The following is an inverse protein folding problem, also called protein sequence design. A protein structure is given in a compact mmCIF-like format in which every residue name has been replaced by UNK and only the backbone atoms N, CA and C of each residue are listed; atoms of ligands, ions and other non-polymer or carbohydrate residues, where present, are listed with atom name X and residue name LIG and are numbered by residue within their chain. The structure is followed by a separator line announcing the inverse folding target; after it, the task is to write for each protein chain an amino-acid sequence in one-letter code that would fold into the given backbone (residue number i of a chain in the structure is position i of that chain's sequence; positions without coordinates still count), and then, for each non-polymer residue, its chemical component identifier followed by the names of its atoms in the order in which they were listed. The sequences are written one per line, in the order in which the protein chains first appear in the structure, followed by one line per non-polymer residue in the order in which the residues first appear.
data_IF_282963912421
#
_entry.id   IF_282963912421
#
_cell.length_a   1.000
_cell.length_b   1.000
_cell.length_c   1.000
_cell.angle_alpha   90.00
_cell.angle_beta   90.00
_cell.angle_gamma   90.00
#
_symmetry.space_group_name_H-M   'P 1'
#
loop_
_entity.id
_entity.type
_entity.pdbx_description
1 polymer ?
#
# COMPACT_ATOMS: atom_id res chain seq x y z
N UNK A 1 5.40 -29.44 -51.89
CA UNK A 1 6.27 -29.35 -50.32
C UNK A 1 5.08 -28.53 -49.50
N UNK A 2 5.00 -29.07 -48.23
CA UNK A 2 4.09 -28.37 -47.50
C UNK A 2 5.04 -26.97 -46.79
N UNK A 3 4.53 -26.17 -47.02
CA UNK A 3 4.66 -24.86 -46.51
C UNK A 3 6.02 -25.07 -44.83
N UNK A 4 5.49 -26.01 -43.64
CA UNK A 4 5.61 -26.26 -42.59
C UNK A 4 6.97 -27.12 -42.74
N UNK A 5 7.13 -27.77 -43.60
CA UNK A 5 8.35 -28.66 -44.13
C UNK A 5 9.79 -27.61 -44.21
N UNK A 6 9.23 -26.95 -45.34
CA UNK A 6 10.39 -26.02 -45.55
C UNK A 6 10.46 -24.71 -44.65
N UNK A 7 10.00 -24.34 -43.56
CA UNK A 7 9.86 -23.98 -42.08
C UNK A 7 10.85 -24.59 -41.43
N UNK A 8 10.87 -25.66 -41.42
CA UNK A 8 11.21 -26.86 -40.58
C UNK A 8 13.10 -26.75 -41.16
N UNK A 9 13.12 -27.29 -41.91
CA UNK A 9 14.48 -26.85 -43.50
C UNK A 9 14.54 -25.90 -44.32
N UNK A 10 14.83 -24.56 -43.89
CA UNK A 10 15.20 -23.62 -45.02
C UNK A 10 16.10 -24.25 -46.12
N UNK A 11 15.58 -24.24 -47.25
CA UNK A 11 16.60 -24.56 -48.45
C UNK A 11 16.86 -22.95 -49.26
N UNK A 12 15.98 -22.37 -49.55
CA UNK A 12 15.97 -21.36 -49.67
C UNK A 12 16.35 -19.92 -49.41
N UNK A 13 17.73 -18.92 -49.52
CA UNK A 13 17.88 -17.50 -48.75
C UNK A 13 16.87 -16.97 -48.24
N UNK A 14 16.10 -16.77 -48.73
CA UNK A 14 15.03 -16.16 -48.11
C UNK A 14 14.22 -16.56 -47.00
N UNK A 15 13.74 -18.05 -47.21
CA UNK A 15 13.02 -18.61 -45.98
C UNK A 15 14.16 -19.13 -44.78
N UNK A 16 15.15 -18.90 -45.31
CA UNK A 16 16.63 -19.14 -44.08
C UNK A 16 16.61 -17.67 -43.21
N UNK A 17 16.34 -16.91 -43.77
CA UNK A 17 16.25 -15.51 -43.30
C UNK A 17 14.79 -15.23 -42.73
N UNK A 18 13.85 -15.60 -43.02
CA UNK A 18 12.85 -15.81 -41.90
C UNK A 18 12.43 -16.69 -41.51
N UNK A 19 13.17 -17.35 -41.05
CA UNK A 19 12.91 -18.47 -40.18
C UNK A 19 14.11 -17.84 -38.79
N UNK A 20 15.50 -17.14 -39.71
CA UNK A 20 16.05 -16.92 -38.17
C UNK A 20 15.76 -15.43 -37.98
N UNK A 21 14.66 -14.95 -38.72
CA UNK A 21 14.17 -13.60 -38.20
C UNK A 21 12.77 -13.98 -37.14
N UNK A 22 12.23 -14.83 -37.48
CA UNK A 22 10.88 -15.38 -36.41
C UNK A 22 11.48 -15.95 -35.39
N UNK A 23 13.01 -16.89 -35.37
CA UNK A 23 13.74 -17.13 -34.36
C UNK A 23 14.29 -16.16 -33.27
N UNK A 24 14.68 -15.29 -33.64
CA UNK A 24 15.34 -14.08 -33.31
C UNK A 24 14.39 -13.21 -32.32
N UNK A 25 12.73 -13.34 -33.19
CA UNK A 25 11.22 -12.17 -32.61
C UNK A 25 11.43 -13.21 -31.59
N UNK A 26 10.89 -14.35 -31.38
CA UNK A 26 10.95 -15.57 -30.12
C UNK A 26 12.02 -15.52 -29.07
N UNK A 27 12.76 -15.66 -29.49
CA UNK A 27 14.21 -15.35 -28.30
C UNK A 27 13.96 -14.30 -27.75
N UNK A 28 13.66 -13.26 -28.47
CA UNK A 28 14.00 -12.09 -27.88
C UNK A 28 12.01 -11.65 -26.85
N UNK A 29 11.33 -12.37 -27.43
CA UNK A 29 10.20 -12.31 -26.62
C UNK A 29 10.25 -13.11 -25.16
N UNK A 30 10.59 -13.89 -25.29
CA UNK A 30 11.16 -15.09 -24.16
C UNK A 30 12.36 -14.22 -23.30
N UNK A 31 13.07 -14.04 -23.61
CA UNK A 31 13.77 -12.83 -22.75
C UNK A 31 13.16 -11.50 -22.28
N UNK A 32 12.31 -11.25 -23.14
CA UNK A 32 11.62 -9.88 -22.10
C UNK A 32 10.47 -11.08 -21.27
N UNK A 33 9.94 -11.65 -21.26
CA UNK A 33 9.35 -12.36 -20.18
C UNK A 33 9.98 -12.78 -19.05
N UNK A 34 11.03 -13.23 -18.95
CA UNK A 34 11.91 -13.82 -18.32
C UNK A 34 12.82 -12.55 -17.64
N UNK A 35 12.91 -11.39 -17.88
CA UNK A 35 13.48 -10.15 -17.49
C UNK A 35 12.29 -9.33 -17.04
N UNK A 36 10.43 -9.55 -17.73
CA UNK A 36 9.95 -9.39 -16.62
C UNK A 36 9.38 -9.71 -15.48
N UNK A 37 9.65 -11.21 -15.51
CA UNK A 37 9.13 -12.23 -14.22
C UNK A 37 10.57 -11.71 -13.24
N UNK A 38 11.55 -11.89 -13.77
CA UNK A 38 12.90 -11.13 -12.98
C UNK A 38 11.89 -10.00 -12.29
N UNK A 39 12.19 -9.33 -12.81
CA UNK A 39 11.70 -7.50 -12.27
C UNK A 39 10.79 -7.53 -11.36
N UNK A 40 9.45 -8.30 -12.05
CA UNK A 40 8.38 -8.72 -10.66
C UNK A 40 8.66 -9.16 -9.68
N UNK A 41 9.51 -10.06 -9.64
CA UNK A 41 10.01 -11.08 -8.72
C UNK A 41 10.68 -9.86 -7.58
N UNK A 42 11.61 -9.32 -7.89
CA UNK A 42 12.20 -8.19 -7.29
C UNK A 42 11.23 -7.35 -6.47
N UNK A 43 10.37 -6.70 -7.41
CA UNK A 43 9.15 -5.55 -6.87
C UNK A 43 8.52 -6.55 -5.69
N UNK A 44 8.28 -7.31 -6.19
CA UNK A 44 7.33 -8.06 -4.96
C UNK A 44 7.80 -8.57 -3.99
N UNK A 45 9.46 -8.30 -3.38
CA UNK A 45 9.87 -9.34 -2.46
C UNK A 45 11.08 -7.88 -2.50
N UNK A 46 10.82 -6.72 -1.95
CA UNK A 46 11.51 -5.42 -1.47
C UNK A 46 12.52 -5.43 -0.75
N UNK A 47 13.63 -4.90 -0.40
CA UNK A 47 14.30 -5.14 0.37
C UNK A 47 13.61 -4.71 2.07
N UNK A 48 13.89 -5.44 3.23
CA UNK A 48 13.07 -4.77 4.48
C UNK A 48 14.09 -4.31 5.10
N UNK A 49 13.32 -3.02 5.45
CA UNK A 49 14.57 -2.03 6.74
C UNK A 49 14.20 -2.57 7.75
N UNK A 50 15.02 -3.13 8.48
CA UNK A 50 15.18 -3.49 9.81
C UNK A 50 15.51 -3.08 11.44
N UNK A 51 14.99 -2.13 12.08
CA UNK A 51 15.81 -1.12 12.72
C UNK A 51 15.41 -1.91 14.55
N UNK A 52 16.15 -2.30 14.92
CA UNK A 52 16.01 -2.42 16.31
C UNK A 52 16.11 -1.30 17.54
N UNK A 53 14.54 -0.97 17.31
CA UNK A 53 14.37 0.22 18.12
C UNK A 53 13.42 -0.43 19.62
N UNK A 54 14.42 -0.01 20.70
CA UNK A 54 13.81 -0.34 22.03
C UNK A 54 12.44 0.60 21.94
N UNK A 55 11.44 -0.44 22.28
CA UNK A 55 10.57 0.65 23.26
C UNK A 55 10.35 1.20 24.00
N UNK A 56 11.17 0.47 25.33
CA UNK A 56 11.30 0.91 26.72
C UNK A 56 11.58 2.21 26.66
N UNK A 57 12.95 3.16 25.65
CA UNK A 57 12.99 4.21 25.65
C UNK A 57 11.60 5.24 25.11
N UNK A 58 10.64 4.82 24.64
CA UNK A 58 9.58 5.58 23.78
C UNK A 58 8.63 6.27 25.06
N UNK A 59 8.48 7.72 24.65
CA UNK A 59 7.14 8.12 25.98
C UNK A 59 6.22 7.68 25.61
N UNK A 60 5.18 7.53 26.62
CA UNK A 60 4.00 6.85 26.64
C UNK A 60 3.87 5.27 26.20
N UNK A 61 4.99 4.38 26.83
CA UNK A 61 4.87 2.84 27.77
C UNK A 61 4.07 2.31 26.05
N UNK A 62 4.74 1.91 24.97
CA UNK A 62 4.42 1.18 23.97
C UNK A 62 4.05 -0.05 24.23
N UNK A 63 3.19 -0.70 23.79
CA UNK A 63 2.50 -1.97 24.09
C UNK A 63 2.89 -3.31 22.74
N UNK A 64 3.85 -4.24 22.55
CA UNK A 64 3.87 -5.32 21.57
C UNK A 64 2.24 -5.92 21.31
N UNK A 65 1.73 -5.91 20.72
CA UNK A 65 0.75 -6.41 20.38
C UNK A 65 0.69 -7.29 19.23
N UNK A 66 0.47 -9.13 19.42
CA UNK A 66 0.71 -9.95 18.54
C UNK A 66 -0.68 -10.29 17.91
N UNK A 67 -0.76 -10.54 16.82
CA UNK A 67 -2.57 -10.91 15.90
C UNK A 67 -1.70 -11.95 14.84
N UNK A 68 -2.88 -12.36 14.41
CA UNK A 68 -2.98 -13.68 13.21
C UNK A 68 -3.75 -13.31 12.09
N UNK A 69 -2.97 -13.31 11.28
CA UNK A 69 -3.76 -13.01 9.98
C UNK A 69 -4.28 -14.43 9.26
N UNK A 70 -5.38 -14.84 9.03
CA UNK A 70 -6.17 -15.54 8.62
C UNK A 70 -5.17 -16.02 6.74
N UNK A 71 -5.11 -17.14 6.64
CA UNK A 71 -4.63 -17.65 5.86
C UNK A 71 -3.01 -17.59 5.58
N UNK A 72 -2.58 -16.96 6.79
CA UNK A 72 -1.26 -17.05 6.43
C UNK A 72 -0.45 -17.79 7.58
N UNK A 73 1.09 -17.87 7.55
CA UNK A 73 1.70 -18.95 8.44
C UNK A 73 2.30 -18.01 9.06
N UNK A 74 1.71 -17.58 10.31
CA UNK A 74 2.83 -16.77 11.18
C UNK A 74 1.74 -15.67 11.83
N UNK A 75 2.37 -15.01 13.16
CA UNK A 75 1.91 -14.22 13.77
C UNK A 75 2.83 -12.60 13.33
N UNK A 76 1.90 -11.68 13.43
CA UNK A 76 1.86 -10.13 12.71
C UNK A 76 2.48 -9.70 14.51
N UNK A 77 3.35 -8.61 14.48
CA UNK A 77 3.43 -7.99 15.82
C UNK A 77 3.37 -6.27 15.24
N UNK A 78 2.95 -5.58 16.00
CA UNK A 78 2.57 -4.29 16.19
C UNK A 78 2.65 -3.46 17.69
N UNK A 79 2.80 -2.36 17.31
CA UNK A 79 2.72 -1.13 18.25
C UNK A 79 1.79 -0.43 18.76
N UNK A 80 1.33 -0.79 19.98
CA UNK A 80 0.56 0.13 20.63
C UNK A 80 0.44 0.90 21.40
N UNK A 81 0.30 2.49 21.39
CA UNK A 81 0.99 3.21 21.75
C UNK A 81 -0.61 4.10 22.57
N UNK A 82 -0.45 3.93 23.56
CA UNK A 82 -2.26 4.43 24.28
C UNK A 82 -2.33 6.11 24.54
N UNK A 83 -3.25 6.05 23.98
CA UNK A 83 -4.08 7.55 24.43
C UNK A 83 -4.54 7.84 25.44
N UNK A 84 -6.05 8.37 25.62
CA UNK A 84 -7.18 8.40 26.05
C UNK A 84 -8.34 7.35 26.29
N UNK A 85 -8.05 6.51 27.41
CA UNK A 85 -9.29 4.98 27.45
C UNK A 85 -10.18 5.81 27.23
N UNK A 86 -10.48 4.26 25.91
CA UNK A 86 -12.17 4.35 25.00
C UNK A 86 -12.09 5.35 24.02
N UNK A 87 -10.96 6.32 23.48
CA UNK A 87 -10.63 7.01 22.58
C UNK A 87 -10.39 5.76 21.10
N UNK A 88 -10.68 6.82 19.92
CA UNK A 88 -10.68 6.15 18.63
C UNK A 88 -9.10 5.57 18.93
N UNK A 89 -9.10 4.99 17.95
CA UNK A 89 -8.12 4.28 17.84
C UNK A 89 -7.04 4.65 16.03
N UNK A 90 -6.27 5.68 16.00
CA UNK A 90 -5.38 5.70 14.39
C UNK A 90 -4.94 4.79 14.39
N UNK A 91 -4.80 3.64 13.23
CA UNK A 91 -3.62 2.73 12.92
C UNK A 91 -2.98 3.45 11.54
N UNK A 92 -1.82 3.30 11.43
CA UNK A 92 -0.76 3.54 10.30
C UNK A 92 -0.39 2.37 9.92
N UNK A 93 -0.64 2.84 8.83
CA UNK A 93 -0.35 1.60 7.65
C UNK A 93 0.88 2.12 6.54
N UNK A 94 1.91 1.77 6.73
CA UNK A 94 2.99 2.32 6.10
C UNK A 94 3.35 1.89 4.20
N UNK A 95 3.93 2.38 3.55
CA UNK A 95 4.05 2.23 2.53
C UNK A 95 5.05 1.13 1.75
N UNK A 96 5.10 1.26 0.68
CA UNK A 96 6.27 0.09 -0.06
C UNK A 96 7.99 0.45 0.56
N UNK A 97 8.15 -0.69 0.19
CA UNK A 97 9.70 -0.11 0.86
C UNK A 97 9.71 0.30 2.32
N UNK A 98 8.65 0.48 2.76
CA UNK A 98 9.08 1.53 4.49
C UNK A 98 8.33 0.23 5.50
N UNK A 99 8.41 1.37 6.66
CA UNK A 99 8.38 -0.17 8.12
C UNK A 99 7.39 0.71 8.89
N UNK A 100 7.22 0.09 10.04
CA UNK A 100 6.46 0.67 11.30
C UNK A 100 7.07 1.77 12.26
N UNK A 101 8.98 1.91 11.84
CA UNK A 101 9.96 1.84 12.79
C UNK A 101 9.64 3.73 12.04
N UNK A 102 9.46 4.06 10.44
CA UNK A 102 9.62 5.37 9.37
C UNK A 102 8.47 6.04 10.24
N UNK A 103 7.58 5.93 10.81
CA UNK A 103 6.61 6.45 11.22
C UNK A 103 6.01 6.90 12.16
N UNK A 104 7.45 6.63 13.48
CA UNK A 104 6.62 7.33 14.82
C UNK A 104 7.17 8.30 15.35
N UNK A 105 7.37 9.38 14.39
CA UNK A 105 7.10 10.66 14.49
C UNK A 105 5.85 11.29 14.59
N UNK A 106 4.99 10.79 13.22
CA UNK A 106 3.52 10.70 13.34
C UNK A 106 3.10 9.91 14.16
N UNK A 107 3.47 8.52 14.90
CA UNK A 107 2.98 8.60 16.46
C UNK A 107 2.90 9.17 17.79
N UNK A 108 4.03 9.91 17.50
CA UNK A 108 4.23 10.64 18.78
C UNK A 108 3.45 12.36 18.54
N UNK A 109 2.70 12.69 17.08
CA UNK A 109 2.11 13.91 16.83
C UNK A 109 0.89 13.33 17.71
N UNK A 110 0.42 12.38 17.01
CA UNK A 110 -0.93 11.91 17.32
C UNK A 110 -1.37 11.40 18.55
N UNK A 111 -0.15 11.17 19.64
CA UNK A 111 -0.21 11.11 21.22
C UNK A 111 -0.12 12.14 21.51
N UNK A 112 0.45 13.22 21.54
CA UNK A 112 0.39 14.77 22.04
C UNK A 112 -1.16 14.87 21.78
N UNK A 113 -2.06 14.71 21.30
CA UNK A 113 -3.37 14.53 20.92
C UNK A 113 -4.02 13.48 21.41
N UNK A 114 -3.40 13.10 22.47
CA UNK A 114 -4.37 11.36 23.39
C UNK A 114 -5.05 10.78 22.17
N UNK A 115 -4.37 10.27 21.26
CA UNK A 115 -4.97 9.19 20.16
C UNK A 115 -4.74 8.23 21.13
N UNK A 116 -5.19 6.82 21.01
CA UNK A 116 -4.35 5.14 20.45
C UNK A 116 -4.20 5.43 19.18
N UNK A 117 -2.79 4.82 19.11
CA UNK A 117 -2.21 4.98 17.86
C UNK A 117 -2.28 2.87 17.93
N UNK A 118 -1.72 2.43 16.60
CA UNK A 118 -1.27 1.38 16.58
C UNK A 118 -0.51 1.24 14.94
N UNK A 119 0.66 0.72 15.17
CA UNK A 119 1.77 0.16 13.63
C UNK A 119 1.76 -0.84 13.92
N UNK A 120 2.04 -1.28 12.40
CA UNK A 120 2.58 -2.57 12.69
C UNK A 120 3.18 -2.41 10.68
N UNK A 121 4.03 -4.17 10.85
CA UNK A 121 4.46 -3.67 9.23
C UNK A 121 4.16 -4.79 8.84
N UNK A 122 3.21 -4.59 7.59
CA UNK A 122 3.10 -5.62 6.25
C UNK A 122 4.36 -6.56 6.39
N UNK A 123 3.25 -7.63 5.56
CA UNK A 123 4.04 -8.61 4.76
C UNK A 123 4.87 -8.08 4.00
N UNK A 124 6.36 -9.04 3.64
CA UNK A 124 7.49 -8.37 2.40
C UNK A 124 7.89 -6.92 3.33
N UNK A 125 7.90 -6.57 4.41
CA UNK A 125 8.27 -5.50 4.47
C UNK A 125 8.71 -5.49 6.35
N UNK A 126 9.13 -4.51 6.71
CA UNK A 126 9.89 -4.89 8.10
C UNK A 126 10.24 -6.10 8.56
N UNK A 127 10.15 -6.35 10.03
CA UNK A 127 10.74 -7.77 10.38
C UNK A 127 9.35 -9.03 9.76
N UNK A 128 8.64 -8.74 8.90
CA UNK A 128 7.87 -9.69 8.15
C UNK A 128 8.57 -10.13 7.17
N UNK A 129 8.78 -11.25 6.85
CA UNK A 129 9.38 -11.99 5.44
C UNK A 129 7.92 -12.60 4.42
N UNK A 130 8.68 -12.50 3.33
CA UNK A 130 7.36 -12.99 2.48
C UNK A 130 7.32 -12.13 0.74
N UNK A 131 6.33 -11.76 0.62
CA UNK A 131 6.08 -11.20 -0.83
C UNK A 131 5.06 -10.24 -0.70
N UNK A 132 5.25 -8.89 -1.50
CA UNK A 132 3.77 -8.35 -1.36
C UNK A 132 2.77 -8.73 -2.75
N UNK A 133 1.32 -8.01 -2.34
CA UNK A 133 0.70 -8.16 -3.78
C UNK A 133 -0.26 -6.79 -3.42
N UNK A 134 0.69 -5.83 -3.14
CA UNK A 134 0.10 -4.37 -3.31
C UNK A 134 -1.21 -4.21 -2.40
N UNK A 135 -1.06 -4.52 -1.70
CA UNK A 135 -2.69 -4.51 -0.68
C UNK A 135 -3.76 -5.82 -1.02
N UNK A 136 -3.76 -6.32 -1.98
CA UNK A 136 -4.75 -7.43 -2.18
C UNK A 136 -4.49 -8.16 -0.76
N UNK A 137 -3.81 -8.69 -0.29
CA UNK A 137 -3.64 -10.05 0.82
C UNK A 137 -3.27 -8.81 1.67
N UNK A 138 -2.55 -7.73 2.38
CA UNK A 138 -2.37 -6.52 3.01
C UNK A 138 -3.44 -6.27 3.78
N UNK A 139 -4.62 -6.51 2.92
CA UNK A 139 -6.03 -5.51 3.37
C UNK A 139 -6.53 -6.75 4.25
N UNK A 140 -6.14 -7.68 4.39
CA UNK A 140 -6.48 -8.98 5.59
C UNK A 140 -5.46 -8.63 6.81
N UNK A 141 -4.07 -8.33 6.88
CA UNK A 141 -3.37 -7.81 7.79
C UNK A 141 -4.46 -6.50 8.00
N UNK A 142 -4.38 -5.70 7.75
CA UNK A 142 -4.71 -4.84 8.26
C UNK A 142 -6.69 -4.92 9.33
N UNK A 143 -7.46 -5.77 8.54
CA UNK A 143 -8.62 -6.11 9.45
C UNK A 143 -8.11 -7.30 10.79
N UNK A 144 -7.37 -7.89 10.41
CA UNK A 144 -6.64 -8.78 11.62
C UNK A 144 -6.14 -7.93 12.48
N UNK A 145 -5.41 -6.94 11.90
CA UNK A 145 -5.05 -5.87 13.14
C UNK A 145 -5.85 -5.13 13.87
N UNK A 146 -7.40 -4.42 13.25
CA UNK A 146 -8.16 -3.87 13.89
C UNK A 146 -9.01 -4.88 14.82
N UNK A 147 -9.14 -5.91 14.30
CA UNK A 147 -9.79 -7.43 15.33
C UNK A 147 -9.25 -7.23 16.14
N UNK A 148 -7.84 -7.90 16.43
CA UNK A 148 -7.03 -7.38 17.71
C UNK A 148 -6.80 -6.49 18.50
N UNK A 149 -6.43 -5.66 18.17
CA UNK A 149 -6.87 -3.84 19.02
C UNK A 149 -8.58 -3.47 19.47
N UNK A 150 -9.45 -4.27 18.31
CA UNK A 150 -10.96 -3.88 19.10
C UNK A 150 -11.37 -5.16 20.36
N UNK A 151 -10.59 -6.10 20.69
CA UNK A 151 -10.41 -6.72 21.78
C UNK A 151 -10.15 -6.12 23.39
N UNK A 152 -8.97 -4.84 22.98
CA UNK A 152 -8.70 -4.64 23.89
C UNK A 152 -9.73 -3.23 25.02
N UNK A 153 -10.13 -3.50 26.20
CA UNK A 153 -10.87 -2.61 27.20
C UNK A 153 -10.52 -1.28 27.06
N UNK A 154 -9.44 -0.79 26.39
CA UNK A 154 -9.07 0.72 26.62
C UNK A 154 -9.03 1.49 25.67
N UNK A 155 -9.15 1.02 24.28
CA UNK A 155 -10.01 1.62 23.14
C UNK A 155 -11.70 1.35 23.14
N UNK A 156 -11.90 2.41 22.06
CA UNK A 156 -13.30 2.14 21.41
C UNK A 156 -13.40 1.21 20.33
N UNK A 157 -13.82 0.27 20.48
CA UNK A 157 -14.08 -1.08 19.52
C UNK A 157 -14.39 -0.98 18.14
N UNK A 158 -15.40 0.45 18.12
CA UNK A 158 -16.05 0.76 16.72
C UNK A 158 -15.56 2.03 15.98
N UNK A 159 -13.81 2.34 16.50
CA UNK A 159 -13.75 3.33 16.09
C UNK A 159 -12.21 3.70 15.78
N UNK A 160 -12.21 3.76 14.57
CA UNK A 160 -10.84 3.51 13.96
C UNK A 160 -10.69 4.90 12.86
N UNK A 161 -9.75 5.48 12.94
CA UNK A 161 -8.95 6.49 11.72
C UNK A 161 -8.05 5.12 11.47
N UNK A 162 -8.03 5.53 9.94
CA UNK A 162 -7.01 4.87 9.32
C UNK A 162 -5.80 5.89 8.48
N UNK A 163 -4.50 5.85 8.71
CA UNK A 163 -4.04 6.82 8.12
C UNK A 163 -3.13 5.79 6.98
N UNK A 164 -2.64 5.93 5.66
CA UNK A 164 -1.89 5.42 4.72
C UNK A 164 -0.96 5.86 3.71
N UNK A 165 -0.25 5.27 3.44
CA UNK A 165 0.76 6.35 2.46
C UNK A 165 1.11 4.65 1.37
N UNK A 166 0.77 4.82 -0.23
CA UNK A 166 0.89 4.62 -1.05
C UNK A 166 -0.15 2.88 -1.38
N UNK A 167 1.02 1.51 -0.45
CA UNK A 167 0.36 0.66 -0.15
C UNK A 167 -0.65 0.56 0.81
N UNK A 168 -0.42 0.84 1.86
CA UNK A 168 -0.86 1.62 3.24
C UNK A 168 -1.94 2.39 3.02
N UNK A 169 -2.37 3.06 1.93
CA UNK A 169 -3.58 4.07 1.47
C UNK A 169 -4.36 2.87 1.03
N UNK A 170 -3.53 2.58 -0.56
CA UNK A 170 -4.37 0.94 -0.91
C UNK A 170 -5.76 0.43 0.24
N UNK A 171 -4.71 0.03 0.61
CA UNK A 171 -5.46 -1.25 2.61
C UNK A 171 -6.41 -0.16 2.84
N UNK A 172 -5.80 0.87 3.69
CA UNK A 172 -7.01 1.59 4.07
C UNK A 172 -8.06 1.95 3.61
N UNK A 173 -7.91 1.98 2.34
CA UNK A 173 -9.70 2.62 1.34
C UNK A 173 -9.99 1.27 0.84
N UNK A 174 -9.33 -0.06 1.18
CA UNK A 174 -10.19 -1.29 0.50
C UNK A 174 -10.64 -2.05 1.66
N UNK A 175 -10.26 -1.18 2.98
CA UNK A 175 -10.71 -2.07 4.65
C UNK A 175 -11.92 -1.38 4.81
N UNK A 176 -12.15 0.30 4.85
CA UNK A 176 -12.92 0.83 4.95
C UNK A 176 -14.57 0.84 3.97
N UNK A 177 -14.05 0.15 2.81
CA UNK A 177 -15.26 -0.74 1.22
C UNK A 177 -16.26 -1.49 2.56
N UNK A 178 -15.47 -2.26 3.32
CA UNK A 178 -16.07 -3.32 4.02
C UNK A 178 -16.27 -2.89 5.31
N UNK A 179 -15.80 -2.52 6.05
CA UNK A 179 -15.79 -2.54 7.48
C UNK A 179 -16.07 -1.43 8.14
N UNK A 180 -17.29 -0.87 8.72
CA UNK A 180 -17.39 0.61 8.73
C UNK A 180 -17.20 0.78 10.61
N UNK A 181 -16.20 -0.36 11.15
CA UNK A 181 -15.14 1.00 12.45
C UNK A 181 -14.48 1.91 12.05
N UNK A 182 -13.98 1.75 10.78
CA UNK A 182 -13.53 2.52 9.73
C UNK A 182 -14.16 4.04 9.79
N UNK A 183 -13.81 4.76 10.27
CA UNK A 183 -14.26 6.41 10.63
C UNK A 183 -13.65 8.14 9.85
N UNK A 184 -12.70 7.75 9.66
CA UNK A 184 -12.00 8.41 9.19
C UNK A 184 -10.64 8.40 8.11
N UNK A 185 -10.42 8.67 7.04
CA UNK A 185 -9.61 8.29 6.31
C UNK A 185 -8.34 9.46 5.72
N UNK A 186 -7.11 9.16 6.12
CA UNK A 186 -5.85 9.85 5.18
C UNK A 186 -4.97 9.19 4.33
N UNK A 187 -4.99 9.73 3.04
CA UNK A 187 -5.08 8.69 1.89
C UNK A 187 -4.11 9.41 1.24
N UNK A 188 -2.51 8.94 1.40
CA UNK A 188 -1.66 9.39 0.70
C UNK A 188 -0.85 8.59 -0.04
N UNK A 189 -1.00 9.22 -1.62
CA UNK A 189 -0.10 8.78 -2.68
C UNK A 189 -0.87 7.85 -3.17
N UNK A 190 -2.28 7.60 -3.15
CA UNK A 190 -2.89 6.14 -3.17
C UNK A 190 -2.74 5.95 -5.01
N UNK A 191 -3.10 4.57 -4.93
CA UNK A 191 -3.62 4.34 -6.18
C UNK A 191 -4.84 3.45 -6.50
N UNK A 192 -5.44 3.50 -7.62
CA UNK A 192 -6.57 2.86 -7.92
C UNK A 192 -6.56 1.18 -8.11
N UNK A 193 -5.51 0.69 -8.41
CA UNK A 193 -5.14 -0.96 -8.45
C UNK A 193 -3.73 -1.51 -8.28
N UNK A 194 -3.56 -2.29 -7.48
CA UNK A 194 -1.91 -3.18 -7.46
C UNK A 194 -1.32 -2.61 -8.49
N UNK A 195 -1.34 -3.22 -9.84
CA UNK A 195 -0.76 -3.14 -11.28
C UNK A 195 -0.19 -1.71 -11.37
N UNK A 196 -1.05 -0.47 -10.56
CA UNK A 196 -0.26 0.94 -10.77
C UNK A 196 0.96 0.72 -10.21
N UNK A 197 1.40 0.34 -8.90
CA UNK A 197 2.65 0.44 -8.38
C UNK A 197 3.46 -0.49 -8.88
N UNK A 198 3.36 -1.46 -9.58
CA UNK A 198 4.40 -2.23 -10.61
C UNK A 198 4.61 -1.77 -11.68
N UNK A 199 3.84 -0.45 -12.23
CA UNK A 199 4.04 0.48 -13.33
C UNK A 199 5.04 1.42 -12.34
N UNK A 200 4.96 1.86 -11.41
CA UNK A 200 5.70 3.00 -10.93
C UNK A 200 6.82 2.37 -10.16
N UNK A 201 7.19 1.37 -9.98
CA UNK A 201 8.62 0.71 -9.69
C UNK A 201 9.22 0.27 -10.94
N UNK A 202 8.36 0.01 -12.30
CA UNK A 202 9.33 -0.57 -13.18
C UNK A 202 9.79 0.84 -14.10
N UNK A 203 8.98 1.77 -13.70
CA UNK A 203 9.52 2.94 -13.79
C UNK A 203 10.73 3.24 -13.76
N UNK A 204 10.82 3.49 -12.21
CA UNK A 204 12.13 3.54 -11.04
C UNK A 204 13.60 2.71 -11.88
N UNK A 205 13.29 1.20 -12.41
CA UNK A 205 14.46 1.36 -13.32
C UNK A 205 14.99 1.22 -14.66
N UNK A 206 14.31 2.62 -14.86
CA UNK A 206 14.66 3.33 -16.34
C UNK A 206 13.58 2.03 -17.08
N UNK A 207 12.89 1.32 -17.26
CA UNK A 207 12.33 0.53 -18.08
C UNK A 207 10.89 0.91 -18.25
N UNK A 208 10.60 1.88 -17.89
CA UNK A 208 9.02 2.23 -18.07
C UNK A 208 8.79 3.01 -19.41
N UNK A 209 9.94 3.21 -19.86
CA UNK A 209 9.79 4.11 -21.91
C UNK A 209 9.85 2.71 -22.44
N UNK A 210 9.55 1.43 -22.14
CA UNK A 210 9.20 0.51 -23.08
C UNK A 210 8.03 0.00 -22.67
N UNK A 211 6.58 0.29 -23.64
CA UNK A 211 5.34 -0.49 -23.12
C UNK A 211 5.20 -1.63 -23.17
N UNK A 212 5.69 -2.51 -23.76
CA UNK A 212 6.00 -4.14 -23.67
C UNK A 212 6.47 -4.64 -22.60
N UNK A 213 7.52 -4.12 -21.83
CA UNK A 213 8.32 -4.66 -20.54
C UNK A 213 7.14 -4.39 -19.58
N UNK A 214 6.35 -2.56 -19.49
CA UNK A 214 5.66 -2.50 -18.42
C UNK A 214 4.04 -3.71 -18.87
N UNK A 215 3.71 -4.00 -19.93
CA UNK A 215 3.16 -4.46 -20.03
C UNK A 215 2.95 -5.87 -20.07
N UNK A 216 4.04 -6.65 -20.19
CA UNK A 216 4.67 -7.86 -19.86
C UNK A 216 4.86 -8.24 -17.65
N UNK A 217 5.40 -6.90 -16.83
CA UNK A 217 5.56 -6.58 -15.63
C UNK A 217 3.92 -7.38 -15.46
N UNK A 218 3.16 -6.09 -15.44
CA UNK A 218 1.73 -6.51 -15.34
C UNK A 218 1.25 -7.63 -15.44
N UNK A 219 1.21 -8.48 -16.85
CA UNK A 219 1.03 -9.52 -16.60
C UNK A 219 1.54 -10.85 -15.93
N UNK A 220 3.04 -10.49 -15.70
CA UNK A 220 3.47 -11.41 -14.67
C UNK A 220 2.91 -11.41 -13.46
N UNK A 221 2.49 -10.01 -12.76
CA UNK A 221 2.06 -9.75 -11.59
C UNK A 221 1.01 -10.52 -11.14
N UNK A 222 -0.03 -9.86 -12.43
CA UNK A 222 -1.58 -10.75 -12.86
C UNK A 222 -1.62 -12.13 -12.41
N UNK A 223 -0.70 -12.92 -13.09
CA UNK A 223 -0.17 -14.10 -12.99
C UNK A 223 0.45 -14.87 -11.88
N UNK A 224 0.57 -14.14 -10.63
CA UNK A 224 1.71 -14.39 -9.04
C UNK A 224 0.36 -14.26 -8.42
N UNK A 225 -0.90 -13.04 -8.87
CA UNK A 225 -2.01 -12.90 -7.83
C UNK A 225 -3.24 -13.32 -8.55
N UNK A 226 -3.05 -14.45 -9.25
CA UNK A 226 -4.21 -14.68 -10.34
C UNK A 226 -5.57 -15.10 -9.77
N UNK A 227 -5.70 -15.21 -8.45
CA UNK A 227 -6.89 -15.29 -6.95
C UNK A 227 -7.80 -13.96 -7.25
N UNK A 228 -6.91 -12.58 -7.20
CA UNK A 228 -7.26 -11.19 -7.02
C UNK A 228 -7.63 -10.66 -8.72
N UNK A 229 -7.47 -11.23 -9.75
CA UNK A 229 -7.97 -11.01 -10.75
C UNK A 229 -9.04 -10.42 -11.53
N UNK A 230 -10.01 -10.53 -10.66
CA UNK A 230 -11.48 -10.55 -11.02
C UNK A 230 -11.65 -9.17 -10.23
N UNK A 231 -10.86 -9.02 -8.97
CA UNK A 231 -11.38 -7.95 -7.71
C UNK A 231 -11.30 -6.21 -8.43
N UNK A 232 -12.66 -5.84 -8.22
CA UNK A 232 -12.56 -4.55 -9.06
C UNK A 232 -11.39 -3.72 -8.20
N UNK A 233 -11.22 -2.49 -9.13
CA UNK A 233 -10.21 -1.33 -8.70
C UNK A 233 -11.88 -0.58 -7.46
N UNK A 234 -10.50 0.18 -6.67
CA UNK A 234 -11.39 0.94 -5.53
C UNK A 234 -12.51 1.34 -5.85
N UNK A 235 -11.79 2.37 -6.93
CA UNK A 235 -12.98 3.26 -7.74
C UNK A 235 -14.37 2.83 -7.69
N UNK A 236 -14.26 1.70 -8.13
CA UNK A 236 -15.41 0.68 -8.38
C UNK A 236 -16.92 0.51 -6.96
N UNK A 237 -16.06 0.89 -5.90
CA UNK A 237 -16.65 0.39 -4.61
C UNK A 237 -16.76 1.49 -3.92
N UNK A 238 -16.23 3.05 -4.15
CA UNK A 238 -16.33 4.36 -3.80
C UNK A 238 -17.81 4.55 -2.65
N UNK A 239 -19.17 4.32 -3.30
CA UNK A 239 -20.03 4.24 -2.79
C UNK A 239 -20.26 4.07 -1.43
N UNK A 240 -19.69 2.99 -0.98
CA UNK A 240 -19.44 2.29 0.10
C UNK A 240 -19.32 3.42 1.68
N UNK A 241 -18.12 4.59 0.73
CA UNK A 241 -17.34 5.43 1.19
C UNK A 241 -18.15 6.82 1.75
N UNK A 242 -19.47 6.83 1.36
CA UNK A 242 -19.94 7.64 1.48
C UNK A 242 -20.67 7.97 3.16
N UNK A 243 -20.29 9.77 3.31
CA UNK A 243 -20.68 9.98 4.69
C UNK A 243 -19.00 9.54 5.79
N UNK A 244 -18.09 8.72 5.22
CA UNK A 244 -16.63 8.37 5.80
C UNK A 244 -15.99 9.65 5.51
N UNK A 245 -15.02 10.51 6.31
CA UNK A 245 -14.46 11.94 6.27
C UNK A 245 -13.23 11.49 5.02
N UNK A 246 -12.50 11.63 4.24
CA UNK A 246 -11.55 11.36 3.52
C UNK A 246 -10.47 12.77 3.23
N UNK A 247 -9.12 12.70 3.57
CA UNK A 247 -8.08 13.59 3.67
C UNK A 247 -7.13 12.93 2.51
N UNK A 248 -7.27 13.13 1.02
CA UNK A 248 -6.52 12.68 0.12
C UNK A 248 -4.92 13.64 -0.26
N UNK A 249 -3.87 12.93 0.19
CA UNK A 249 -2.65 13.87 0.25
C UNK A 249 -2.35 13.49 -1.32
N UNK A 250 -1.81 14.47 -2.40
CA UNK A 250 -1.67 14.15 -3.87
C UNK A 250 -0.09 14.59 -3.54
N UNK A 251 0.69 13.59 -4.09
CA UNK A 251 2.32 13.89 -4.22
C UNK A 251 2.26 14.75 -5.86
N UNK A 252 3.08 15.64 -5.52
CA UNK A 252 3.46 15.93 -6.77
C UNK A 252 5.08 15.58 -7.64
N UNK A 253 5.35 15.01 -6.98
CA UNK A 253 7.25 14.78 -7.66
C UNK A 253 7.00 13.53 -8.62
N UNK A 254 5.94 12.79 -7.57
CA UNK A 254 5.34 11.64 -8.29
C UNK A 254 4.24 11.10 -9.25
N UNK A 255 4.04 12.28 -10.56
CA UNK A 255 3.12 12.28 -11.32
C UNK A 255 2.40 11.13 -11.63
N UNK A 256 2.61 9.90 -11.41
CA UNK A 256 2.04 8.84 -11.99
C UNK A 256 0.68 8.60 -10.38
N UNK A 257 1.26 8.57 -9.33
CA UNK A 257 0.26 8.09 -7.75
C UNK A 257 -0.09 9.99 -7.90
N UNK A 258 0.18 10.73 -8.29
CA UNK A 258 -0.50 12.07 -7.90
C UNK A 258 -1.22 12.48 -8.45
N UNK A 259 -1.33 11.85 -10.16
CA UNK A 259 -2.61 11.08 -11.36
C UNK A 259 -3.72 10.17 -10.62
N UNK A 260 -3.41 9.62 -10.04
CA UNK A 260 -3.99 8.28 -9.68
C UNK A 260 -4.83 8.83 -8.50
N UNK A 261 -4.19 9.44 -7.49
CA UNK A 261 -4.75 10.09 -6.64
C UNK A 261 -5.71 11.06 -6.73
N UNK A 262 -5.95 12.06 -7.74
CA UNK A 262 -6.43 12.77 -8.41
C UNK A 262 -7.27 12.11 -8.80
N UNK A 263 -7.46 11.18 -9.53
CA UNK A 263 -8.81 10.25 -9.93
C UNK A 263 -9.45 10.17 -8.47
N UNK A 264 -9.43 9.71 -8.06
CA UNK A 264 -9.72 8.82 -7.01
C UNK A 264 -10.73 10.02 -6.63
N UNK A 265 -9.80 10.92 -5.86
CA UNK A 265 -10.40 11.82 -5.01
C UNK A 265 -11.53 12.34 -5.76
N UNK A 266 -11.50 12.98 -7.11
CA UNK A 266 -12.99 12.86 -8.27
C UNK A 266 -13.98 11.88 -7.55
N UNK A 267 -13.75 11.16 -7.80
CA UNK A 267 -14.90 9.76 -7.90
C UNK A 267 -15.31 9.66 -6.62
N UNK A 268 -14.46 9.87 -5.59
CA UNK A 268 -14.80 9.78 -4.28
C UNK A 268 -16.03 10.51 -3.73
N UNK A 269 -17.12 9.88 -2.49
CA UNK A 269 -18.16 10.92 -2.07
C UNK A 269 -17.64 11.61 -1.02
N UNK A 270 -18.80 12.27 -0.84
CA UNK A 270 -18.85 13.49 0.51
C UNK A 270 -18.44 12.31 1.84
N UNK A 271 -17.89 13.27 2.99
CA UNK A 271 -17.13 14.31 2.84
C UNK A 271 -15.79 14.12 2.77
N UNK A 272 -14.96 14.95 1.60
CA UNK A 272 -13.48 14.54 0.86
C UNK A 272 -12.76 15.82 1.16
N UNK A 273 -11.48 15.69 0.90
CA UNK A 273 -10.51 16.93 1.09
C UNK A 273 -9.47 16.48 0.02
N UNK A 274 -8.71 17.82 -0.49
CA UNK A 274 -7.53 17.17 -0.84
C UNK A 274 -6.63 18.33 -0.62
N UNK A 275 -5.05 17.78 -0.47
CA UNK A 275 -3.98 18.74 -0.39
C UNK A 275 -2.62 18.05 -1.06
N UNK A 276 -2.47 19.05 -1.89
CA UNK A 276 -1.23 18.78 -2.45
C UNK A 276 0.30 18.62 -1.74
N UNK A 277 1.19 17.77 -1.90
CA UNK A 277 2.71 17.41 -1.06
C UNK A 277 3.53 17.88 -2.53
N UNK A 278 4.44 18.72 -1.88
CA UNK A 278 5.29 19.00 -2.49
C UNK A 278 6.44 17.82 -2.94
N UNK A 279 6.80 16.89 -1.90
CA UNK A 279 7.29 15.29 -1.38
C UNK A 279 5.98 14.02 -1.10
N UNK A 280 5.87 13.06 -2.27
CA UNK A 280 5.01 12.02 -2.44
C UNK A 280 5.42 10.85 -0.93
N UNK A 281 7.11 11.19 -0.62
CA UNK A 281 7.54 10.06 0.34
C UNK A 281 7.33 11.04 2.04
N UNK A 282 7.16 10.44 2.46
CA UNK A 282 7.00 10.84 4.03
C UNK A 282 8.43 10.87 4.76
N UNK A 283 9.11 9.81 4.32
CA UNK A 283 10.14 9.44 5.27
C UNK A 283 11.03 10.60 4.95
N UNK A 284 11.07 10.68 3.52
CA UNK A 284 12.35 12.11 2.30
C UNK A 284 12.11 13.37 2.74
N UNK A 285 10.57 13.55 3.65
CA UNK A 285 10.25 14.95 3.96
C UNK A 285 11.95 15.31 5.05
N UNK A 286 12.35 17.30 4.78
CA UNK A 286 12.31 17.82 6.19
C UNK A 286 11.98 17.68 6.94
N UNK A 287 12.47 17.89 8.41
CA UNK A 287 11.71 18.28 9.60
C UNK A 287 10.56 19.30 9.15
N UNK A 288 10.92 20.51 9.03
CA UNK A 288 9.99 21.41 8.59
C UNK A 288 8.44 21.21 7.88
N UNK A 289 8.76 20.35 6.84
CA UNK A 289 7.94 19.37 5.84
C UNK A 289 7.11 18.71 6.99
N UNK A 290 7.55 17.96 7.53
CA UNK A 290 7.14 16.86 8.22
C UNK A 290 6.25 17.19 9.15
N UNK A 291 6.69 18.05 9.90
CA UNK A 291 6.12 19.01 10.87
C UNK A 291 4.66 20.04 10.19
N UNK A 292 4.83 20.21 8.62
CA UNK A 292 3.73 20.46 8.14
C UNK A 292 2.66 19.59 7.99
N UNK A 293 3.11 18.34 7.55
CA UNK A 293 2.75 17.02 7.10
C UNK A 293 1.69 16.35 8.48
N UNK A 294 2.30 16.48 9.45
CA UNK A 294 1.92 15.93 10.76
C UNK A 294 0.95 16.62 11.31
N UNK A 295 0.98 18.14 11.60
CA UNK A 295 -0.05 18.97 11.48
C UNK A 295 -1.24 18.66 10.88
N UNK A 296 -1.13 18.35 9.38
CA UNK A 296 -2.23 18.50 8.82
C UNK A 296 -3.07 17.18 8.88
N UNK A 297 -2.42 16.11 9.26
CA UNK A 297 -3.08 14.71 9.46
C UNK A 297 -3.60 14.88 10.43
N UNK A 298 -3.22 15.09 11.78
CA UNK A 298 -3.75 15.78 13.02
C UNK A 298 -4.71 16.26 13.14
N UNK A 299 -4.95 17.43 12.83
CA UNK A 299 -5.59 18.61 12.50
C UNK A 299 -6.86 18.11 11.59
N UNK A 300 -6.81 17.20 10.22
CA UNK A 300 -8.22 16.47 9.99
C UNK A 300 -8.63 15.15 11.06
N UNK A 301 -8.02 14.20 11.69
CA UNK A 301 -8.39 13.59 12.70
C UNK A 301 -8.60 14.41 13.74
N UNK A 302 -8.50 15.83 14.41
CA UNK A 302 -8.66 16.49 15.17
C UNK A 302 -10.58 16.78 14.90
N UNK A 303 -10.78 17.26 13.81
CA UNK A 303 -12.30 17.96 13.48
C UNK A 303 -13.14 16.90 12.84
N UNK A 304 -12.66 15.59 12.68
CA UNK A 304 -13.08 14.28 11.84
C UNK A 304 -13.53 13.16 13.15
N UNK A 305 -12.77 13.18 13.72
CA UNK A 305 -12.74 11.73 15.03
C UNK A 305 -11.93 12.19 16.09
N UNK A 306 -12.31 13.06 16.56
CA UNK A 306 -11.99 13.72 17.96
C UNK A 306 -11.53 12.35 19.25
N UNK A 307 -10.73 12.67 19.57
CA UNK A 307 -10.14 11.58 20.70
C UNK A 307 -11.07 11.66 22.06
N UNK A 308 -12.47 12.23 21.86
CA UNK A 308 -13.58 11.84 23.17
C UNK A 308 -13.57 10.24 23.99
N UNK A 309 -13.25 10.62 24.93
CA UNK A 309 -13.39 9.43 25.75
C UNK A 309 -15.23 8.78 25.78
N UNK A 310 -15.03 7.89 25.14
CA UNK A 310 -16.38 7.10 25.29
C UNK A 310 -16.32 6.30 26.64
N UNK A 311 -17.64 6.05 26.87
CA UNK A 311 -17.70 5.32 28.22
C UNK A 311 -18.06 4.06 27.90
N UNK A 312 -17.12 3.29 28.08
CA UNK A 312 -17.12 1.80 27.35
C UNK A 312 -17.74 0.89 28.55
N UNK A 313 -18.93 0.45 28.22
CA UNK A 313 -19.80 0.02 28.98
C UNK A 313 -19.38 -1.59 29.69
#
# INVERSE_FOLDING_TARGET
MSILFELRYPTKWYTKLFTAMVAVVFFAGLATLAIAGFLVYRIVKPNRTTSDINLQSFPGRPESVQFEVPGSNGHREGWFFPGFRGAPTIILCHGYESSKNELLTLVSALQEHQYNVFVFDFVAHGANPGTTAFGYRETLELKAAMDAISLRSDVDPESFGVWGYNLGAYVAMREAEADKRVKALVLDSIYDEPKEMVKVEVAKTGLGGFPFMVRSAEMSFDWLNYEHRQDPPLSAKMTSLNGVPKLFLQPVDEQQLGDSTRRLFIKAPEPKEIAALPHGNYVALSEEEKHLYENRVVSFFLLRLAPTPRVVK
#
